data_IF_225045853404
#
_entry.id   IF_225045853404
#
_cell.length_a   1.000
_cell.length_b   1.000
_cell.length_c   1.000
_cell.angle_alpha   90.00
_cell.angle_beta   90.00
_cell.angle_gamma   90.00
#
_symmetry.space_group_name_H-M   'P 1'
#
loop_
_entity.id
_entity.type
_entity.pdbx_description
1 polymer ?
#
# COMPACT_ATOMS: atom_id res chain seq x y z
N UNK A 1 2.02 10.40 9.53
CA UNK A 1 2.32 9.25 9.34
C UNK A 1 2.80 9.20 8.08
N UNK A 2 3.69 8.64 7.50
CA UNK A 2 3.40 8.35 5.26
C UNK A 2 1.69 7.81 5.45
N UNK A 3 1.26 7.12 5.86
CA UNK A 3 -0.28 6.65 5.29
C UNK A 3 -1.32 7.46 6.12
N UNK A 4 -0.70 7.98 6.68
CA UNK A 4 -1.76 9.12 7.18
C UNK A 4 -2.46 10.41 6.34
N UNK A 5 -1.69 10.48 5.02
CA UNK A 5 -2.03 11.41 3.77
C UNK A 5 -2.24 10.60 2.72
N UNK A 6 -2.94 9.75 3.00
CA UNK A 6 -3.50 8.78 2.15
C UNK A 6 -4.82 9.46 1.53
N UNK A 7 -5.37 10.25 2.62
CA UNK A 7 -6.94 10.70 2.67
C UNK A 7 -6.59 12.59 2.44
N UNK A 8 -7.30 13.72 1.92
CA UNK A 8 -8.04 15.17 2.48
C UNK A 8 -8.14 15.21 3.51
N UNK A 9 -8.70 14.36 4.98
CA UNK A 9 -9.63 14.43 5.49
C UNK A 9 -8.86 15.39 6.82
N UNK A 10 -7.67 15.92 6.71
CA UNK A 10 -7.17 16.77 7.69
C UNK A 10 -6.85 15.92 8.90
N UNK A 11 -6.51 14.97 9.03
CA UNK A 11 -6.29 13.99 10.25
C UNK A 11 -4.61 13.25 10.54
N UNK A 12 -4.22 14.30 9.28
CA UNK A 12 -2.53 13.66 8.93
C UNK A 12 -1.95 13.80 10.69
N UNK A 13 -1.94 14.54 11.05
CA UNK A 13 -0.87 15.03 12.12
C UNK A 13 -1.97 14.99 13.37
N UNK A 14 -3.47 14.89 13.25
CA UNK A 14 -3.94 14.53 15.14
C UNK A 14 -4.43 12.84 15.16
N UNK A 15 -3.91 11.74 14.36
CA UNK A 15 -4.17 10.81 14.78
C UNK A 15 -2.95 9.84 14.15
N UNK A 16 -2.42 8.90 15.24
CA UNK A 16 -1.29 8.09 14.33
C UNK A 16 -2.45 7.14 13.25
N UNK A 17 -3.64 6.83 13.57
CA UNK A 17 -4.76 6.14 12.64
C UNK A 17 -5.68 6.92 12.41
N UNK A 18 -5.64 7.56 11.37
CA UNK A 18 -6.76 8.14 11.18
C UNK A 18 -8.11 6.72 10.54
N UNK A 19 -9.12 7.54 11.10
CA UNK A 19 -10.42 5.99 11.20
C UNK A 19 -11.84 7.32 9.95
N UNK A 20 -12.25 6.21 9.31
CA UNK A 20 -13.47 6.55 8.39
C UNK A 20 -12.73 6.79 6.68
N UNK A 21 -13.98 6.88 5.90
CA UNK A 21 -14.00 6.60 4.58
C UNK A 21 -12.56 7.39 4.04
N UNK A 22 -12.06 6.85 2.82
CA UNK A 22 -10.49 8.30 2.54
C UNK A 22 -11.56 9.14 1.43
N UNK A 23 -11.19 10.06 1.67
CA UNK A 23 -11.43 11.71 1.11
C UNK A 23 -10.45 11.78 0.03
N UNK A 24 -10.86 12.95 -0.96
CA UNK A 24 -10.33 12.83 -1.86
C UNK A 24 -9.01 14.35 -1.84
N UNK A 25 -8.13 14.21 -2.04
CA UNK A 25 -7.12 15.48 -2.27
C UNK A 25 -6.25 14.57 -0.91
N UNK A 26 -5.70 13.52 -0.51
CA UNK A 26 -4.76 12.91 -0.23
C UNK A 26 -3.42 13.07 -0.51
N UNK A 27 -2.56 14.08 0.15
CA UNK A 27 -1.29 14.12 -0.67
C UNK A 27 -0.39 13.26 -0.88
N UNK A 28 -0.17 12.37 -0.93
CA UNK A 28 0.14 10.37 -0.95
C UNK A 28 -0.16 10.46 -2.24
N UNK A 29 -1.27 10.90 -2.70
CA UNK A 29 -1.96 10.29 -4.18
C UNK A 29 -1.14 11.54 -5.18
N UNK A 30 -1.07 12.99 -4.67
CA UNK A 30 -0.68 13.60 -5.46
C UNK A 30 1.22 13.15 -5.34
N UNK A 31 1.88 13.06 -4.55
CA UNK A 31 3.46 12.80 -4.38
C UNK A 31 3.64 11.48 -5.61
N UNK A 32 2.64 10.53 -5.41
CA UNK A 32 2.65 9.08 -6.73
C UNK A 32 2.78 9.51 -8.07
N UNK A 33 1.62 10.70 -8.19
CA UNK A 33 1.60 11.10 -9.65
C UNK A 33 2.46 12.18 -9.77
N UNK A 34 3.22 12.62 -8.91
CA UNK A 34 4.81 13.83 -8.78
C UNK A 34 5.79 12.83 -9.63
N UNK A 35 5.89 11.42 -8.19
CA UNK A 35 7.33 11.25 -8.46
C UNK A 35 6.93 9.76 -8.87
N UNK A 36 7.39 8.99 -10.37
CA UNK A 36 7.42 8.33 -10.59
C UNK A 36 8.20 6.83 -9.57
N UNK A 37 9.03 7.25 -9.60
CA UNK A 37 10.66 6.72 -8.24
C UNK A 37 9.60 6.87 -6.59
N UNK A 38 8.90 6.79 -6.33
CA UNK A 38 8.19 7.15 -5.15
C UNK A 38 7.30 5.56 -4.91
N UNK A 39 7.83 4.78 -3.81
CA UNK A 39 7.12 3.59 -3.56
C UNK A 39 6.51 3.56 -2.31
N UNK A 40 5.87 2.74 -1.99
CA UNK A 40 5.03 2.92 -0.68
C UNK A 40 4.84 1.48 -0.30
N UNK A 41 5.65 1.06 1.12
CA UNK A 41 6.03 0.06 1.57
C UNK A 41 4.41 0.03 2.82
N UNK A 42 3.87 -0.83 2.41
CA UNK A 42 2.66 -1.25 3.04
C UNK A 42 2.74 -2.12 4.28
N UNK A 43 4.22 -2.29 5.02
CA UNK A 43 4.26 -2.92 6.03
C UNK A 43 3.49 -2.45 7.39
N UNK A 44 3.37 -3.17 8.52
CA UNK A 44 3.00 -2.93 9.75
C UNK A 44 1.53 -2.89 9.86
N UNK A 45 1.02 -2.26 10.97
CA UNK A 45 -0.64 -1.86 11.01
C UNK A 45 -0.89 -0.63 10.27
N UNK A 46 0.08 -0.01 9.74
CA UNK A 46 -0.39 1.33 9.51
C UNK A 46 -0.94 1.33 7.78
N UNK A 47 -0.29 0.83 6.79
CA UNK A 47 -0.96 0.34 5.18
C UNK A 47 -2.04 -0.07 5.48
N UNK A 48 -2.13 -1.39 6.50
CA UNK A 48 -3.39 -2.21 6.32
C UNK A 48 -4.79 -1.38 6.77
N UNK A 49 -4.43 -0.59 8.43
CA UNK A 49 -5.41 0.49 8.51
C UNK A 49 -5.57 1.29 7.47
N UNK A 50 -4.72 2.22 7.00
CA UNK A 50 -5.01 3.31 6.09
C UNK A 50 -6.16 2.40 4.60
N UNK A 51 -5.86 1.10 4.30
CA UNK A 51 -6.27 0.60 2.95
C UNK A 51 -7.66 -0.13 3.65
N UNK A 52 -7.93 -0.70 5.05
CA UNK A 52 -8.86 -1.21 5.40
C UNK A 52 -10.27 -0.07 5.47
N UNK A 53 -9.67 1.13 5.35
CA UNK A 53 -10.75 2.14 5.67
C UNK A 53 -11.75 2.17 4.71
N UNK A 54 -11.27 1.64 3.28
CA UNK A 54 -11.99 2.36 2.27
C UNK A 54 -12.05 1.00 1.33
N UNK A 55 -12.14 -0.14 1.85
CA UNK A 55 -12.14 -1.00 0.59
C UNK A 55 -12.16 -1.22 -0.81
N UNK A 56 -13.42 0.15 -1.38
CA UNK A 56 -13.34 0.30 -2.84
C UNK A 56 -12.06 1.27 -3.80
N UNK A 57 -12.08 2.45 -2.69
CA UNK A 57 -10.59 3.46 -2.66
C UNK A 57 -9.24 1.89 -2.65
N UNK A 58 -9.39 1.12 -1.69
CA UNK A 58 -7.53 0.11 -1.87
C UNK A 58 -7.78 -0.52 -2.64
N UNK A 59 -9.04 -1.20 -3.31
CA UNK A 59 -8.88 -1.64 -4.98
C UNK A 59 -8.70 -1.04 -5.93
N UNK A 60 -8.99 0.40 -6.33
CA UNK A 60 -8.35 1.14 -7.18
C UNK A 60 -7.06 1.43 -6.86
N UNK A 61 -6.85 2.23 -5.61
CA UNK A 61 -4.85 2.13 -5.43
C UNK A 61 -4.35 1.16 -5.77
N UNK A 62 -4.41 0.04 -4.95
CA UNK A 62 -3.67 -0.97 -5.57
C UNK A 62 -3.51 -1.53 -7.05
N UNK A 63 -4.57 -1.21 -7.72
CA UNK A 63 -4.78 -1.42 -9.45
C UNK A 63 -3.86 -0.27 -9.43
N UNK A 64 -4.19 1.05 -9.87
CA UNK A 64 -3.56 2.23 -10.05
C UNK A 64 -2.18 2.61 -9.85
N UNK A 65 -1.88 2.29 -9.00
CA UNK A 65 -0.24 2.18 -8.47
C UNK A 65 0.78 0.63 -8.69
N UNK A 66 -0.06 -0.12 -8.53
CA UNK A 66 0.55 -1.94 -8.89
C UNK A 66 2.22 -1.87 -8.88
N UNK A 67 2.61 -1.00 -9.32
CA UNK A 67 4.22 -1.50 -9.74
C UNK A 67 4.85 -0.64 -8.67
N UNK A 68 4.36 -0.05 -7.93
CA UNK A 68 5.16 0.99 -6.57
C UNK A 68 4.69 0.23 -5.61
N UNK A 69 3.81 -0.62 -5.52
CA UNK A 69 3.65 -1.41 -3.82
C UNK A 69 4.61 -2.28 -3.27
N UNK A 70 4.86 -1.89 -1.98
CA UNK A 70 5.86 -3.31 -1.65
C UNK A 70 4.91 -3.70 -0.34
N UNK A 71 5.17 -4.84 -0.27
CA UNK A 71 4.54 -5.81 0.76
C UNK A 71 5.12 -6.59 1.84
N UNK A 72 5.14 -5.77 2.59
CA UNK A 72 5.89 -6.24 3.94
C UNK A 72 4.76 -7.04 5.75
N UNK A 73 4.81 -8.11 6.05
CA UNK A 73 3.83 -8.49 6.77
C UNK A 73 3.94 -7.19 8.28
N UNK A 74 5.23 -7.21 9.04
CA UNK A 74 5.90 -6.30 9.53
C UNK A 74 5.08 -6.09 10.76
N UNK A 75 4.47 -7.71 11.27
CA UNK A 75 3.74 -8.53 12.78
C UNK A 75 3.70 -9.65 12.88
N UNK A 76 2.76 -10.34 13.42
CA UNK A 76 3.17 -11.46 13.91
C UNK A 76 1.70 -12.42 13.77
N UNK A 77 0.98 -11.56 12.97
CA UNK A 77 -0.68 -11.64 12.78
C UNK A 77 -0.96 -11.62 11.06
N UNK A 78 -1.85 -12.59 10.23
CA UNK A 78 -2.05 -12.28 9.31
C UNK A 78 -3.11 -11.26 8.30
N UNK A 79 -3.35 -10.15 9.70
CA UNK A 79 -4.88 -9.32 9.00
C UNK A 79 -4.74 -8.65 7.91
N UNK A 80 -3.43 -8.07 7.34
CA UNK A 80 -2.63 -7.67 6.58
C UNK A 80 -2.80 -8.41 5.17
N UNK A 81 -2.49 -9.65 4.87
CA UNK A 81 -2.87 -10.97 4.16
C UNK A 81 -3.99 -10.52 3.61
N UNK A 82 -5.08 -11.58 4.95
CA UNK A 82 -6.18 -11.98 4.60
C UNK A 82 -7.37 -10.72 4.59
N UNK A 83 -6.92 -9.26 4.52
CA UNK A 83 -7.48 -8.04 4.03
C UNK A 83 -7.19 -7.70 2.44
N UNK A 84 -6.41 -8.19 1.99
CA UNK A 84 -5.73 -8.19 0.74
C UNK A 84 -6.11 -9.79 -0.41
N UNK A 85 -6.34 -10.57 0.43
CA UNK A 85 -7.46 -11.86 0.22
C UNK A 85 -8.50 -11.43 -0.54
N UNK A 86 -9.46 -10.26 0.56
CA UNK A 86 -10.69 -9.94 0.53
C UNK A 86 -10.99 -9.23 -1.31
N UNK A 87 -9.68 -8.59 -1.12
CA UNK A 87 -9.85 -7.63 -2.94
C UNK A 87 -9.93 -8.39 -3.87
N UNK A 88 -11.03 -7.80 -5.04
CA UNK A 88 -11.19 -9.34 -6.08
C UNK A 88 -9.66 -8.80 -7.36
N UNK A 89 -8.74 -8.49 -6.37
CA UNK A 89 -7.31 -8.18 -7.47
C UNK A 89 -6.63 -9.42 -8.17
N UNK A 90 -6.38 -8.65 -9.63
CA UNK A 90 -5.88 -10.05 -10.07
C UNK A 90 -4.57 -11.07 -9.99
N UNK A 91 -4.39 -12.16 -10.56
CA UNK A 91 -3.29 -12.26 -9.96
C UNK A 91 -1.61 -11.89 -10.24
N UNK A 92 -1.83 -10.88 -11.53
CA UNK A 92 -0.69 -10.48 -11.73
C UNK A 92 -0.77 -8.78 -10.78
N UNK A 93 -1.65 -8.38 -10.62
CA UNK A 93 -1.42 -7.33 -9.39
C UNK A 93 -1.17 -7.77 -7.67
N UNK A 94 -1.39 -9.18 -7.89
CA UNK A 94 -0.59 -10.00 -6.57
C UNK A 94 0.55 -10.07 -6.42
N UNK A 95 0.94 -10.82 -7.50
CA UNK A 95 2.58 -10.65 -7.90
C UNK A 95 3.66 -10.10 -7.68
N UNK A 96 2.99 -8.51 -7.99
CA UNK A 96 3.68 -7.42 -8.08
C UNK A 96 3.68 -6.86 -7.04
N UNK A 97 2.74 -6.75 -6.63
CA UNK A 97 2.41 -6.11 -4.87
C UNK A 97 3.35 -6.92 -3.63
N UNK A 98 3.50 -8.69 -3.64
CA UNK A 98 3.74 -9.46 -3.07
C UNK A 98 5.16 -9.78 -3.38
N UNK A 99 6.05 -9.86 -4.26
CA UNK A 99 7.30 -10.28 -4.73
C UNK A 99 7.96 -9.01 -6.02
N UNK A 100 7.12 -9.15 -6.96
CA UNK A 100 8.00 -8.35 -8.27
C UNK A 100 8.25 -7.44 -8.29
N UNK A 101 7.98 -6.04 -7.29
CA UNK A 101 8.20 -4.63 -7.17
C UNK A 101 9.40 -5.06 -6.38
N UNK A 102 9.50 -5.64 -5.44
CA UNK A 102 10.71 -5.84 -4.57
C UNK A 102 11.48 -6.29 -5.14
N UNK A 103 11.37 -7.58 -6.23
CA UNK A 103 12.37 -7.85 -6.92
C UNK A 103 13.19 -7.22 -8.09
N UNK A 104 12.24 -6.02 -8.53
CA UNK A 104 12.60 -5.05 -9.42
C UNK A 104 13.63 -4.29 -8.50
N UNK A 105 13.64 -3.68 -7.08
CA UNK A 105 14.27 -3.16 -6.52
C UNK A 105 15.92 -3.72 -5.98
N UNK A 106 15.40 -5.07 -5.93
CA UNK A 106 16.26 -5.50 -5.20
C UNK A 106 16.65 -7.10 -5.78
N UNK A 107 17.11 -7.28 -6.71
CA UNK A 107 16.78 -8.51 -7.79
C UNK A 107 17.91 -9.32 -6.94
N UNK A 108 17.83 -10.37 -7.38
CA UNK A 108 18.14 -11.92 -6.99
C UNK A 108 19.41 -11.99 -8.13
N UNK A 109 20.86 -11.75 -7.73
CA UNK A 109 21.88 -12.25 -7.94
C UNK A 109 21.71 -13.60 -8.36
N UNK A 110 22.30 -14.19 -9.55
CA UNK A 110 22.07 -15.51 -9.81
C UNK A 110 23.53 -16.51 -8.81
N UNK A 111 22.67 -16.26 -7.40
CA UNK A 111 23.90 -16.88 -6.57
C UNK A 111 23.41 -18.67 -6.90
N UNK A 112 24.06 -19.27 -8.06
CA UNK A 112 24.42 -20.33 -7.65
C UNK A 112 24.51 -20.98 -6.40
N UNK A 113 23.52 -21.38 -5.15
CA UNK A 113 23.43 -22.32 -4.08
C UNK A 113 23.50 -23.47 -4.86
#
# INVERSE_FOLDING_TARGET
GFWAHISGDDQFDKTSYPKGKVVEGGKLIQMLNDYPNLYCDMSAGSGCNALKRDPEFAFWFLNEYQDRILYGRDYFDNQHQEFLATLDLSQEVKDKIFYKNALKLVPLDDVNL
#
